data_IF_974871803490
#
_entry.id   IF_974871803490
#
_cell.length_a   1.000
_cell.length_b   1.000
_cell.length_c   1.000
_cell.angle_alpha   90.00
_cell.angle_beta   90.00
_cell.angle_gamma   90.00
#
_symmetry.space_group_name_H-M   'P 1'
#
loop_
_entity.id
_entity.type
_entity.pdbx_description
1 polymer ?
#
# COMPACT_ATOMS: atom_id res chain seq x y z
N UNK A 1 0.04 5.25 -9.76
CA UNK A 1 -0.09 4.23 -9.81
C UNK A 1 0.31 3.44 -8.58
N UNK A 2 -0.33 2.75 -8.25
CA UNK A 2 0.07 2.11 -6.65
C UNK A 2 0.04 0.01 -6.93
N UNK A 3 1.07 -0.64 -6.06
CA UNK A 3 1.24 -1.96 -6.35
C UNK A 3 0.84 -2.25 -4.73
N UNK A 4 0.68 -3.44 -5.35
CA UNK A 4 0.43 -4.24 -3.42
C UNK A 4 1.26 -5.91 -3.75
N UNK A 5 2.22 -6.21 -3.15
CA UNK A 5 2.59 -7.58 -3.61
C UNK A 5 2.49 -8.59 -2.41
N UNK A 6 2.23 -9.77 -2.64
CA UNK A 6 1.34 -10.32 -1.38
C UNK A 6 2.26 -11.86 -1.65
N UNK A 7 3.35 -12.33 -0.84
CA UNK A 7 3.61 -13.67 -0.80
C UNK A 7 3.17 -14.29 0.33
N UNK A 8 2.69 -15.39 0.20
CA UNK A 8 2.49 -16.36 1.25
C UNK A 8 2.60 -17.86 0.84
N UNK A 9 3.60 -18.06 1.20
CA UNK A 9 4.05 -19.21 1.15
C UNK A 9 3.68 -20.31 1.93
N UNK A 10 3.33 -21.38 1.28
CA UNK A 10 2.15 -22.51 1.73
C UNK A 10 3.26 -23.10 3.49
N UNK A 11 2.65 -22.60 4.87
CA UNK A 11 3.26 -22.84 5.97
C UNK A 11 4.36 -21.89 6.11
N UNK A 12 4.18 -20.78 5.71
CA UNK A 12 5.78 -19.69 6.09
C UNK A 12 4.45 -18.56 6.67
N UNK A 13 5.33 -17.77 7.21
CA UNK A 13 5.49 -15.90 7.64
C UNK A 13 4.77 -15.73 6.57
N UNK A 14 3.55 -14.83 6.15
CA UNK A 14 2.93 -13.95 5.07
C UNK A 14 3.78 -12.80 5.01
N UNK A 15 4.59 -12.29 3.87
CA UNK A 15 4.87 -10.77 3.47
C UNK A 15 4.07 -10.25 2.72
N UNK A 16 4.06 -9.04 2.71
CA UNK A 16 3.20 -7.84 1.65
C UNK A 16 4.11 -6.72 1.58
N UNK A 17 4.59 -6.05 0.56
CA UNK A 17 4.78 -5.15 -0.04
C UNK A 17 3.91 -4.39 -0.54
N UNK A 18 3.88 -2.78 0.15
CA UNK A 18 3.12 -1.78 -1.07
C UNK A 18 3.83 -0.96 -1.40
N UNK A 19 3.82 -0.34 -2.72
CA UNK A 19 4.34 0.71 -3.37
C UNK A 19 3.71 1.23 -4.00
N UNK A 20 3.82 2.61 -3.84
CA UNK A 20 3.22 3.84 -4.29
C UNK A 20 4.23 4.82 -4.79
N UNK A 21 3.47 5.24 -6.33
CA UNK A 21 4.52 6.25 -6.83
C UNK A 21 4.39 7.48 -6.56
N UNK A 22 3.56 7.76 -5.40
CA UNK A 22 3.85 9.25 -4.72
C UNK A 22 5.12 9.12 -3.59
N UNK A 23 5.92 7.92 -4.03
CA UNK A 23 7.28 7.83 -3.01
C UNK A 23 6.93 7.00 -1.39
N UNK A 24 5.70 6.01 -1.54
CA UNK A 24 5.17 5.51 -0.61
C UNK A 24 5.67 4.24 -0.74
N UNK A 25 6.52 3.90 0.58
CA UNK A 25 7.37 2.08 0.56
C UNK A 25 6.53 1.82 1.79
N UNK A 26 6.30 0.35 1.84
CA UNK A 26 6.10 0.03 3.11
C UNK A 26 6.21 -1.42 2.84
N UNK A 27 6.74 -2.34 4.01
CA UNK A 27 6.77 -3.85 3.93
C UNK A 27 6.39 -4.33 5.55
N UNK A 28 5.95 -5.35 5.30
CA UNK A 28 4.61 -6.00 6.17
C UNK A 28 5.26 -7.36 6.14
N UNK A 29 5.43 -8.20 7.13
CA UNK A 29 6.03 -9.35 7.88
C UNK A 29 4.78 -9.96 9.28
N UNK A 30 4.12 -11.21 8.83
CA UNK A 30 3.24 -11.88 9.55
C UNK A 30 1.85 -11.39 9.33
N UNK A 31 1.16 -12.42 9.38
CA UNK A 31 -0.32 -12.24 9.39
C UNK A 31 -1.46 -10.65 9.64
N UNK A 32 -0.83 -10.09 10.90
CA UNK A 32 -1.29 -9.47 11.69
C UNK A 32 -0.90 -8.31 10.86
N UNK A 33 0.54 -8.43 10.57
CA UNK A 33 0.53 -7.32 9.66
C UNK A 33 0.52 -6.50 8.12
N UNK A 34 0.72 -7.86 7.48
CA UNK A 34 -0.09 -8.42 6.20
C UNK A 34 -1.60 -7.37 6.04
N UNK A 35 -2.46 -7.94 7.10
CA UNK A 35 -3.89 -7.31 7.33
C UNK A 35 -3.83 -5.95 7.60
N UNK A 36 -2.71 -5.30 8.29
CA UNK A 36 -2.74 -3.60 8.52
C UNK A 36 -2.02 -2.85 7.41
N UNK A 37 -1.66 -3.50 6.20
CA UNK A 37 -1.05 -2.84 5.63
C UNK A 37 -1.39 -3.21 4.23
N UNK A 38 -2.75 -4.07 4.11
CA UNK A 38 -3.82 -3.59 3.17
C UNK A 38 -4.70 -3.13 3.17
N UNK A 39 -5.22 -2.63 4.57
CA UNK A 39 -6.15 -1.52 5.24
C UNK A 39 -5.27 -0.04 4.76
N UNK A 40 -4.02 0.13 5.61
CA UNK A 40 -3.89 0.95 5.57
C UNK A 40 -2.90 1.26 3.81
N UNK A 41 -2.95 0.63 2.57
CA UNK A 41 -2.80 0.81 1.78
C UNK A 41 -4.23 0.83 1.04
N UNK A 42 -5.53 0.95 1.55
CA UNK A 42 -6.61 0.95 0.75
C UNK A 42 -7.13 2.63 1.53
N UNK A 43 -6.69 2.44 2.33
CA UNK A 43 -6.87 4.15 3.12
C UNK A 43 -5.74 5.56 2.49
N UNK A 44 -4.66 5.11 2.27
CA UNK A 44 -4.02 5.58 1.02
C UNK A 44 -4.15 5.63 -0.46
N UNK A 45 -4.57 4.82 -1.22
CA UNK A 45 -5.40 4.35 -2.22
C UNK A 45 -6.13 5.68 -2.30
N UNK A 46 -7.13 6.00 -1.40
CA UNK A 46 -8.41 7.18 -1.31
C UNK A 46 -7.76 8.82 -1.31
N UNK A 47 -6.65 8.36 0.08
CA UNK A 47 -6.11 9.88 -0.10
C UNK A 47 -4.91 9.58 -0.84
N UNK A 48 -4.33 9.50 -1.75
CA UNK A 48 -3.04 9.62 -2.53
C UNK A 48 -3.29 10.17 -3.52
N UNK A 49 -2.67 11.79 -3.30
CA UNK A 49 -2.42 12.71 -4.42
C UNK A 49 -1.94 12.90 -5.75
N UNK A 50 -1.39 11.50 -5.90
CA UNK A 50 -1.04 10.82 -7.22
C UNK A 50 -2.33 10.11 -7.87
N UNK A 51 -3.44 9.86 -6.93
CA UNK A 51 -4.56 9.19 -7.71
C UNK A 51 -6.04 9.70 -7.49
N UNK A 52 -6.41 10.09 -6.15
CA UNK A 52 -6.76 11.41 -6.16
C UNK A 52 -6.08 13.27 -6.30
N UNK A 53 -5.80 13.13 -7.38
CA UNK A 53 -5.44 14.85 -7.45
C UNK A 53 -6.27 16.10 -6.65
N UNK A 54 -5.59 16.75 -6.02
CA UNK A 54 -6.54 17.58 -5.26
C UNK A 54 -6.86 19.07 -6.57
N UNK A 55 -8.14 18.65 -7.00
CA UNK A 55 -8.36 19.46 -8.31
C UNK A 55 -8.50 21.02 -7.67
N UNK A 56 -7.02 21.49 -7.35
CA UNK A 56 -6.99 22.85 -6.96
C UNK A 56 -5.53 23.12 -6.08
N UNK A 57 -4.77 24.15 -7.44
CA UNK A 57 -3.83 24.70 -6.96
C UNK A 57 -2.37 23.83 -7.98
N UNK A 58 -1.49 24.55 -8.84
CA UNK A 58 -1.66 26.08 -9.34
C UNK A 58 -1.38 26.31 -10.55
N UNK A 59 -1.77 27.10 -11.08
CA UNK A 59 -1.23 27.87 -12.48
C UNK A 59 -1.52 27.57 -13.60
#
# INVERSE_FOLDING_TARGET
>A
MAWLHIAAPRGATPTATSSCACGRDRSAISHRRVLALIDDHTAHRDTCPLRNPQEGRAA
#
